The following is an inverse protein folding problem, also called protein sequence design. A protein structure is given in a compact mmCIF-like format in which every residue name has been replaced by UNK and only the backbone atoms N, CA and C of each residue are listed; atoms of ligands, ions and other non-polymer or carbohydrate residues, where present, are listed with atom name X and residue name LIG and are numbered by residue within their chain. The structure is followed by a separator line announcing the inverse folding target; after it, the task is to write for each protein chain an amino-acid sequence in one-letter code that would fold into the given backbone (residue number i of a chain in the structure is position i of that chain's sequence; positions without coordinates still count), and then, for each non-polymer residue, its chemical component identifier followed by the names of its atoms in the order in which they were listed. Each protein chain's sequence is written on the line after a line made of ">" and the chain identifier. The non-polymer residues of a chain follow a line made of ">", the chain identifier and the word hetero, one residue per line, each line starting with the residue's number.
data_IF_301288004285
#
_entry.id   IF_301288004285
#
_cell.length_a   1.000
_cell.length_b   1.000
_cell.length_c   1.000
_cell.angle_alpha   90.00
_cell.angle_beta   90.00
_cell.angle_gamma   90.00
#
_symmetry.space_group_name_H-M   'P 1'
#
loop_
_entity.id
_entity.type
_entity.pdbx_description
1 polymer ?
#
# COMPACT_ATOMS: atom_id res chain seq x y z
N UNK A 1 -8.67 4.62 10.54
CA UNK A 1 -8.27 3.78 11.29
C UNK A 1 -8.29 2.69 11.56
N UNK A 2 -7.28 1.39 11.78
CA UNK A 2 -7.94 0.34 12.29
C UNK A 2 -8.45 -0.38 10.82
N UNK A 3 -7.70 -0.92 9.86
CA UNK A 3 -8.36 -1.16 8.57
C UNK A 3 -7.62 -2.98 8.18
N UNK A 4 -8.74 -3.94 8.15
CA UNK A 4 -8.05 -5.01 7.84
C UNK A 4 -8.15 -5.74 6.66
N UNK A 5 -7.01 -6.24 5.67
CA UNK A 5 -7.27 -6.93 4.99
C UNK A 5 -6.74 -8.21 5.20
N UNK A 6 -7.46 -9.20 5.14
CA UNK A 6 -7.33 -10.46 5.67
C UNK A 6 -7.65 -11.59 4.82
N UNK A 7 -6.63 -12.81 4.43
CA UNK A 7 -6.90 -14.01 3.79
C UNK A 7 -7.22 -13.71 1.95
N UNK A 8 -7.03 -12.29 1.59
CA UNK A 8 -7.17 -12.11 0.45
C UNK A 8 -6.50 -13.04 -0.63
N UNK A 9 -7.03 -13.00 -1.46
CA UNK A 9 -6.52 -14.47 -2.79
C UNK A 9 -6.45 -13.40 -4.13
N UNK A 10 -5.49 -12.97 -4.84
CA UNK A 10 -5.65 -11.79 -5.96
C UNK A 10 -5.08 -12.89 -7.04
N UNK A 11 -5.96 -12.36 -8.30
CA UNK A 11 -5.95 -13.22 -9.76
C UNK A 11 -5.29 -12.08 -10.55
N UNK A 12 -4.00 -12.28 -11.19
CA UNK A 12 -3.70 -11.48 -12.46
C UNK A 12 -3.73 -9.99 -12.23
N UNK A 13 -3.43 -9.45 -10.99
CA UNK A 13 -3.88 -8.21 -10.94
C UNK A 13 -2.78 -7.48 -11.12
N UNK A 14 -3.17 -6.17 -11.80
CA UNK A 14 -1.54 -4.99 -11.58
C UNK A 14 -0.65 -4.99 -10.41
N UNK A 15 -1.73 -4.06 -9.59
CA UNK A 15 -0.68 -4.30 -8.18
C UNK A 15 -1.08 -5.02 -6.85
N UNK A 16 -0.48 -5.42 -6.04
CA UNK A 16 -1.00 -6.23 -5.00
C UNK A 16 -1.28 -5.42 -3.76
N UNK A 17 -0.92 -4.60 -3.19
CA UNK A 17 -0.90 -3.59 -2.69
C UNK A 17 -0.95 -2.62 -2.80
N UNK A 18 -2.07 -1.59 -2.99
CA UNK A 18 -2.03 0.12 -3.13
C UNK A 18 -1.99 1.17 -2.13
N UNK A 19 -1.17 2.06 -2.08
CA UNK A 19 -1.86 2.94 -0.75
C UNK A 19 -1.25 4.27 -1.49
N UNK A 20 -2.16 5.34 -1.74
CA UNK A 20 -1.76 6.74 -2.24
C UNK A 20 -2.32 7.78 -1.11
N UNK A 21 -1.25 8.83 -1.09
CA UNK A 21 -1.70 10.19 0.02
C UNK A 21 -1.42 10.77 -0.88
N UNK A 22 -1.74 11.11 -2.15
CA UNK A 22 -1.52 11.78 -3.43
C UNK A 22 -2.41 12.24 -4.32
N UNK A 23 -3.72 11.70 -3.89
CA UNK A 23 -4.89 12.10 -4.65
C UNK A 23 -4.92 13.83 -5.04
N UNK A 24 -5.28 13.98 -6.05
CA UNK A 24 -5.70 15.53 -6.65
C UNK A 24 -6.89 15.26 -7.63
N UNK A 25 -7.94 15.97 -6.58
CA UNK A 25 -9.47 16.45 -7.52
C UNK A 25 -9.08 16.98 -8.88
N UNK A 26 -7.95 18.28 -8.20
CA UNK A 26 -7.77 19.40 -9.12
C UNK A 26 -7.02 18.74 -10.28
N UNK A 27 -6.82 17.81 -9.90
CA UNK A 27 -5.89 17.00 -11.13
C UNK A 27 -6.35 16.14 -12.05
N UNK A 28 -7.20 15.58 -10.97
CA UNK A 28 -7.89 13.95 -12.15
C UNK A 28 -7.66 13.16 -11.68
N UNK A 29 -6.27 12.70 -10.53
CA UNK A 29 -5.67 12.13 -10.15
C UNK A 29 -4.38 12.16 -9.38
N UNK A 30 -3.81 10.93 -9.19
CA UNK A 30 -2.55 10.67 -8.48
C UNK A 30 -1.58 11.61 -8.83
N UNK A 31 -0.43 12.47 -8.29
CA UNK A 31 0.33 13.41 -8.26
C UNK A 31 2.18 12.67 -8.29
N UNK A 32 1.96 11.89 -7.58
CA UNK A 32 3.35 11.39 -7.58
C UNK A 32 3.88 12.51 -6.34
N UNK A 33 3.30 13.18 -5.35
CA UNK A 33 3.33 14.65 -4.71
C UNK A 33 2.45 13.92 -3.07
N UNK A 34 3.07 13.15 -2.27
CA UNK A 34 1.77 12.79 -1.35
C UNK A 34 2.19 13.70 0.05
N UNK A 35 1.08 14.78 -0.30
CA UNK A 35 0.80 16.45 0.22
C UNK A 35 -0.22 16.21 1.40
N UNK A 36 -0.82 14.70 1.39
CA UNK A 36 -2.29 14.44 2.38
C UNK A 36 -2.09 14.41 3.65
N UNK A 37 -2.89 15.59 4.44
CA UNK A 37 -2.83 15.28 5.98
C UNK A 37 -3.97 14.22 6.50
N UNK A 38 -4.42 13.79 5.67
CA UNK A 38 -5.13 12.39 6.24
C UNK A 38 -4.21 11.28 6.53
N UNK A 39 -4.73 11.08 8.08
CA UNK A 39 -3.50 10.24 8.86
C UNK A 39 -4.46 8.40 8.74
N UNK A 40 -3.41 7.85 8.43
CA UNK A 40 -3.76 6.38 7.97
C UNK A 40 -2.88 5.80 9.04
N UNK A 41 -3.81 5.68 10.14
CA UNK A 41 -3.22 4.24 11.16
C UNK A 41 -3.34 3.30 11.44
N UNK A 42 -2.60 2.08 11.72
CA UNK A 42 -3.24 0.76 12.16
C UNK A 42 -3.68 -0.26 10.80
N UNK A 43 -2.84 -0.07 9.70
CA UNK A 43 -3.43 -1.65 8.38
C UNK A 43 -2.70 -2.29 8.46
N UNK A 44 -3.53 -3.28 8.72
CA UNK A 44 -3.23 -4.88 8.64
C UNK A 44 -3.39 -5.48 7.30
N UNK A 45 -2.11 -6.18 6.73
CA UNK A 45 -2.68 -6.88 5.32
C UNK A 45 -1.68 -8.36 5.92
N UNK A 46 -3.10 -9.23 6.31
CA UNK A 46 -2.92 -10.21 6.31
C UNK A 46 -2.77 -11.58 5.61
N UNK A 47 -2.12 -12.48 5.37
CA UNK A 47 -2.42 -13.99 4.69
C UNK A 47 -2.22 -13.52 3.17
N UNK A 48 -2.14 -12.41 2.15
CA UNK A 48 -2.27 -11.91 0.85
C UNK A 48 -1.69 -12.92 0.26
N UNK A 49 -2.38 -13.37 -0.82
CA UNK A 49 -2.00 -14.77 -1.76
C UNK A 49 -2.21 -14.28 -3.07
N UNK A 50 -1.57 -15.17 -4.15
CA UNK A 50 -2.13 -14.86 -5.45
C UNK A 50 -1.47 -14.75 -6.48
N UNK A 51 -1.38 -13.59 -7.47
CA UNK A 51 -0.78 -13.41 -8.52
C UNK A 51 -0.85 -11.35 -9.11
N UNK A 52 0.52 -10.69 -9.27
CA UNK A 52 0.01 -9.90 -9.14
C UNK A 52 1.25 -9.31 -10.42
N UNK A 53 1.37 -8.36 -11.22
CA UNK A 53 2.60 -7.38 -12.19
C UNK A 53 3.89 -7.12 -11.15
N UNK A 54 2.84 -5.84 -9.99
CA UNK A 54 3.89 -5.19 -8.86
C UNK A 54 3.15 -5.70 -7.74
N UNK A 55 4.25 -6.22 -6.51
CA UNK A 55 3.84 -6.43 -5.21
C UNK A 55 3.28 -5.15 -4.34
N UNK A 56 3.82 -3.84 -4.71
CA UNK A 56 3.64 -2.89 -4.50
C UNK A 56 4.05 -1.43 -5.23
N UNK A 57 2.36 -0.61 -4.69
CA UNK A 57 2.33 1.04 -5.19
C UNK A 57 1.84 1.40 -4.32
N UNK A 58 3.18 1.86 -3.57
CA UNK A 58 3.15 3.17 -2.32
C UNK A 58 3.51 4.29 -2.67
N UNK A 59 2.90 5.15 -2.48
CA UNK A 59 3.01 6.58 -2.62
C UNK A 59 2.27 7.54 -1.33
N UNK A 60 3.00 7.24 -0.20
CA UNK A 60 2.24 7.98 1.00
C UNK A 60 3.27 9.28 1.37
N UNK A 61 2.43 10.13 2.64
CA UNK A 61 2.94 10.90 3.14
C UNK A 61 3.67 10.40 4.31
N UNK A 62 4.60 10.13 4.81
CA UNK A 62 5.38 9.58 5.74
C UNK A 62 5.33 10.30 7.14
N UNK A 63 4.72 11.46 7.18
CA UNK A 63 4.45 11.84 8.59
C UNK A 63 2.95 11.83 9.24
N UNK A 64 2.20 11.15 8.14
CA UNK A 64 0.66 10.65 8.62
C UNK A 64 0.08 9.14 8.86
N UNK A 65 1.41 8.56 8.45
CA UNK A 65 0.98 7.23 8.20
C UNK A 65 1.91 6.47 9.61
N UNK A 66 1.28 5.28 10.52
CA UNK A 66 1.78 4.49 11.43
C UNK A 66 0.89 3.21 11.80
N UNK A 67 1.36 2.28 11.93
CA UNK A 67 1.34 1.25 12.85
C UNK A 67 0.95 0.64 12.24
N UNK A 68 1.24 0.32 10.61
CA UNK A 68 1.46 -0.65 9.37
C UNK A 68 1.94 -1.54 9.80
N UNK A 69 1.33 -2.88 9.86
CA UNK A 69 1.52 -4.45 9.64
C UNK A 69 1.33 -5.47 8.63
N UNK A 70 2.02 -6.01 7.51
CA UNK A 70 2.30 -6.98 6.58
C UNK A 70 2.94 -8.08 6.88
N UNK A 71 1.80 -9.53 6.93
CA UNK A 71 2.54 -10.68 7.37
C UNK A 71 1.54 -11.58 6.68
N UNK A 72 2.37 -12.37 6.33
CA UNK A 72 2.22 -13.57 5.73
C UNK A 72 1.48 -12.94 3.64
N UNK A 73 2.28 -12.27 3.14
CA UNK A 73 2.00 -11.52 2.10
C UNK A 73 2.98 -13.05 0.90
N UNK A 74 2.29 -13.42 0.41
CA UNK A 74 3.02 -14.85 -0.11
C UNK A 74 2.50 -14.47 -1.94
N UNK A 75 2.04 -13.54 -2.36
CA UNK A 75 1.93 -12.96 -3.49
C UNK A 75 3.20 -13.45 -4.61
N UNK A 76 2.94 -14.08 -5.77
CA UNK A 76 3.87 -14.51 -6.88
C UNK A 76 3.65 -12.98 -7.88
N UNK A 77 4.89 -11.93 -7.02
CA UNK A 77 4.90 -10.79 -8.55
C UNK A 77 6.24 -10.67 -8.92
N UNK A 78 5.46 -10.22 -10.07
CA UNK A 78 6.88 -9.93 -11.10
C UNK A 78 8.18 -9.09 -10.66
N UNK A 79 7.50 -8.03 -10.45
CA UNK A 79 8.47 -6.69 -9.93
C UNK A 79 8.01 -6.09 -8.29
N UNK A 80 9.20 -5.78 -7.76
CA UNK A 80 8.53 -5.18 -6.36
C UNK A 80 7.44 -3.79 -6.31
N UNK A 81 7.43 -3.12 -7.20
CA UNK A 81 6.91 -1.96 -7.68
C UNK A 81 7.54 -0.87 -7.05
N UNK A 82 6.69 0.23 -6.54
CA UNK A 82 6.69 1.35 -5.72
C UNK A 82 6.69 1.64 -4.43
N UNK A 83 7.62 1.34 -3.28
CA UNK A 83 7.32 2.07 -1.85
C UNK A 83 7.87 3.34 -1.59
N UNK A 84 6.89 4.27 -1.27
CA UNK A 84 7.57 5.78 -0.67
C UNK A 84 6.66 5.93 0.60
N UNK A 85 7.15 6.46 1.34
CA UNK A 85 6.56 7.26 2.93
C UNK A 85 5.96 6.22 3.24
N UNK A 86 6.28 4.55 3.67
CA UNK A 86 5.67 3.71 4.50
C UNK A 86 6.28 3.86 5.87
N UNK A 87 5.76 3.08 6.98
CA UNK A 87 5.76 3.89 8.48
C UNK A 87 7.88 3.01 8.48
N UNK A 88 8.24 3.78 8.92
CA UNK A 88 9.14 3.41 9.60
C UNK A 88 9.41 1.37 10.30
N UNK A 89 8.48 1.29 10.69
CA UNK A 89 8.60 0.18 11.37
C UNK A 89 8.24 -0.95 10.78
N UNK A 90 7.75 -0.80 9.19
CA UNK A 90 6.98 -1.73 8.57
C UNK A 90 8.70 -1.97 7.60
N UNK A 91 8.66 -3.21 7.36
CA UNK A 91 10.09 -3.56 6.23
C UNK A 91 9.40 -4.44 5.25
N UNK A 92 9.32 -3.45 3.89
CA UNK A 92 8.85 -4.14 2.89
C UNK A 92 9.55 -4.00 1.67
#
# INVERSE_FOLDING_TARGET
>A
SDVKYVQNTLSNVKNAIVMHSDYSKAKGGYTNSPTSQVTIKGVTVSGLKGTATNLYDIVANSKVVSGWNFSGVTVKASAKGVVAGVPNSLSV
#
